data_IF_284001669374
#
_entry.id   IF_284001669374
#
_cell.length_a   1.000
_cell.length_b   1.000
_cell.length_c   1.000
_cell.angle_alpha   90.00
_cell.angle_beta   90.00
_cell.angle_gamma   90.00
#
_symmetry.space_group_name_H-M   'P 1'
#
loop_
_entity.id
_entity.type
_entity.pdbx_description
1 polymer ?
#
# COMPACT_ATOMS: atom_id res chain seq x y z
N UNK A 1 5.28 34.53 18.30
CA UNK A 1 5.34 34.30 17.05
C UNK A 1 6.37 33.26 15.87
N UNK A 2 5.72 32.07 15.47
CA UNK A 2 5.82 30.99 14.74
C UNK A 2 6.75 30.37 15.61
N UNK A 3 5.97 28.53 16.06
CA UNK A 3 5.13 28.26 15.46
C UNK A 3 5.59 27.11 14.43
N UNK A 4 6.79 26.58 15.24
CA UNK A 4 7.44 25.26 14.38
C UNK A 4 6.68 23.90 14.08
N UNK A 5 5.42 24.01 13.16
CA UNK A 5 5.63 22.40 13.08
C UNK A 5 6.06 21.65 12.03
N UNK A 6 6.48 20.82 12.95
CA UNK A 6 7.50 20.12 11.88
C UNK A 6 6.20 19.47 11.03
N UNK A 7 6.68 19.09 9.49
CA UNK A 7 5.33 18.45 8.70
C UNK A 7 5.61 16.90 9.33
N UNK A 8 4.43 16.59 9.89
CA UNK A 8 3.91 15.35 10.17
C UNK A 8 3.84 14.09 9.44
N UNK A 9 5.14 13.53 8.93
CA UNK A 9 5.04 12.53 8.34
C UNK A 9 6.49 12.31 8.21
N UNK A 10 7.00 11.38 9.19
CA UNK A 10 8.22 10.87 9.44
C UNK A 10 8.30 9.45 8.75
N UNK A 11 7.50 8.91 8.00
CA UNK A 11 7.65 7.38 7.69
C UNK A 11 7.03 7.47 6.03
N UNK A 12 8.12 7.11 5.40
CA UNK A 12 7.76 6.50 3.98
C UNK A 12 7.74 5.18 3.83
N UNK A 13 6.46 4.92 2.95
CA UNK A 13 6.21 3.34 2.69
C UNK A 13 6.18 3.27 1.54
N UNK A 14 6.96 2.31 0.93
CA UNK A 14 7.23 1.96 -0.85
C UNK A 14 6.65 0.72 -0.90
N UNK A 15 5.72 0.49 -1.83
CA UNK A 15 4.84 -0.79 -2.19
C UNK A 15 5.40 -1.12 -3.43
N UNK A 16 5.73 -2.10 -3.76
CA UNK A 16 6.58 -3.09 -4.98
C UNK A 16 5.24 -3.82 -5.46
N UNK A 17 4.65 -4.36 -6.18
CA UNK A 17 3.70 -5.59 -7.03
C UNK A 17 4.86 -6.29 -7.51
N UNK A 18 4.74 -7.49 -7.52
CA UNK A 18 5.44 -8.45 -7.90
C UNK A 18 4.63 -9.47 -8.39
N UNK A 19 5.77 -9.72 -9.95
CA UNK A 19 4.68 -11.28 -10.41
C UNK A 19 5.81 -12.15 -10.17
N UNK A 20 5.74 -13.41 -10.45
CA UNK A 20 6.45 -14.40 -10.78
C UNK A 20 8.18 -14.46 -11.26
N UNK A 21 8.16 -13.27 -12.42
CA UNK A 21 9.31 -13.09 -12.60
C UNK A 21 9.49 -11.44 -11.76
N UNK A 22 10.11 -11.80 -11.18
CA UNK A 22 10.93 -10.75 -10.00
C UNK A 22 12.03 -9.24 -10.57
N UNK A 23 12.31 -9.63 -11.79
CA UNK A 23 13.00 -8.91 -12.68
C UNK A 23 12.72 -7.29 -12.55
N UNK A 24 11.71 -6.88 -13.03
CA UNK A 24 10.93 -6.02 -13.27
C UNK A 24 10.32 -5.03 -12.11
N UNK A 25 10.26 -6.39 -10.81
CA UNK A 25 9.87 -5.74 -9.16
C UNK A 25 11.32 -5.36 -8.94
N UNK A 26 12.45 -5.66 -9.09
CA UNK A 26 13.98 -5.54 -8.48
C UNK A 26 13.99 -3.56 -9.10
N UNK A 27 14.09 -3.83 -10.63
CA UNK A 27 13.95 -2.54 -10.96
C UNK A 27 13.16 -1.24 -10.43
N UNK A 28 12.01 -1.74 -10.43
CA UNK A 28 11.10 -0.92 -9.01
C UNK A 28 11.58 -0.41 -8.05
N UNK A 29 11.67 -1.26 -7.46
CA UNK A 29 12.51 -0.92 -6.14
C UNK A 29 13.74 0.00 -6.16
N UNK A 30 14.61 -0.58 -6.96
CA UNK A 30 15.95 0.83 -7.84
C UNK A 30 15.06 2.42 -8.11
N UNK A 31 14.19 2.21 -8.36
CA UNK A 31 13.40 3.69 -9.05
C UNK A 31 12.69 4.32 -7.62
N UNK A 32 12.12 3.45 -6.62
CA UNK A 32 11.77 4.30 -5.39
C UNK A 32 13.19 5.02 -4.61
N UNK A 33 14.04 5.41 -5.05
CA UNK A 33 15.50 5.62 -3.99
C UNK A 33 14.79 5.43 -2.86
N UNK A 34 15.19 4.15 -2.15
CA UNK A 34 15.08 3.68 -1.02
C UNK A 34 15.88 4.32 -0.40
N UNK A 35 15.58 4.37 1.12
CA UNK A 35 16.41 5.71 2.11
C UNK A 35 16.24 4.46 3.26
N UNK A 36 16.93 4.88 4.67
CA UNK A 36 16.94 4.65 6.20
C UNK A 36 15.44 5.03 6.32
N UNK A 37 14.55 4.00 7.38
CA UNK A 37 13.37 4.24 7.85
C UNK A 37 12.74 3.95 6.79
N UNK A 38 12.28 4.02 5.26
CA UNK A 38 11.52 3.05 4.95
C UNK A 38 10.77 1.85 5.20
N UNK A 39 9.66 1.61 4.96
CA UNK A 39 9.07 0.55 5.32
C UNK A 39 8.82 -0.30 3.60
N UNK A 40 9.39 -1.40 3.29
CA UNK A 40 9.25 -1.40 1.64
C UNK A 40 8.10 -2.79 2.14
N UNK A 41 7.03 -2.65 1.40
CA UNK A 41 5.79 -3.55 1.14
C UNK A 41 5.99 -4.48 -0.14
N UNK A 42 6.42 -5.64 0.02
CA UNK A 42 6.30 -6.52 -1.91
C UNK A 42 4.87 -7.13 -1.26
N UNK A 43 4.51 -6.96 -2.54
CA UNK A 43 3.16 -7.70 -2.91
C UNK A 43 2.69 -8.94 -4.17
N UNK A 44 2.51 -9.67 -4.16
CA UNK A 44 2.35 -10.75 -5.35
C UNK A 44 1.33 -12.08 -5.00
N UNK A 45 1.25 -12.65 -5.68
CA UNK A 45 0.78 -14.30 -6.01
C UNK A 45 1.77 -14.63 -5.50
N UNK A 46 2.61 -14.60 -5.56
CA UNK A 46 4.02 -16.26 -5.17
C UNK A 46 4.61 -15.20 -3.86
N UNK A 47 4.74 -16.38 -2.69
CA UNK A 47 5.63 -16.60 -1.37
C UNK A 47 7.35 -16.39 -2.00
N UNK A 48 7.00 -16.98 -2.93
CA UNK A 48 8.54 -17.87 -3.25
C UNK A 48 9.18 -16.49 -4.32
N UNK A 49 8.24 -15.83 -4.54
CA UNK A 49 9.10 -14.95 -5.31
C UNK A 49 8.96 -13.42 -4.83
N UNK A 50 8.14 -13.03 -3.81
CA UNK A 50 8.34 -12.47 -2.60
C UNK A 50 9.64 -12.37 -1.66
N UNK A 51 9.79 -13.87 -1.12
CA UNK A 51 10.71 -14.00 -0.12
C UNK A 51 12.50 -14.44 -1.21
N UNK A 52 12.18 -14.09 -2.72
CA UNK A 52 13.45 -13.92 -3.46
C UNK A 52 13.69 -12.39 -3.46
N UNK A 53 13.01 -11.16 -3.20
CA UNK A 53 12.64 -9.85 -3.52
C UNK A 53 13.15 -9.37 -2.17
N UNK A 54 12.84 -9.83 -1.12
CA UNK A 54 12.81 -9.56 0.26
C UNK A 54 14.20 -9.82 0.13
N UNK A 55 15.19 -11.29 -0.03
CA UNK A 55 16.51 -11.64 0.19
C UNK A 55 17.23 -10.47 -1.12
N UNK A 56 16.75 -10.09 -2.11
CA UNK A 56 17.88 -8.69 -2.80
C UNK A 56 17.55 -7.42 -1.74
N UNK A 57 16.13 -7.24 -1.75
CA UNK A 57 16.56 -5.65 -0.97
C UNK A 57 17.23 -6.62 0.45
N UNK A 58 17.28 -7.21 1.43
CA UNK A 58 17.99 -7.88 2.28
C UNK A 58 19.67 -7.22 1.82
N UNK A 59 19.99 -7.94 0.64
CA UNK A 59 21.13 -8.00 0.05
C UNK A 59 21.82 -6.69 -0.55
N UNK A 60 21.07 -5.59 -1.15
CA UNK A 60 20.97 -4.31 -1.92
C UNK A 60 21.24 -3.41 -0.47
N UNK A 61 20.65 -3.16 0.13
CA UNK A 61 19.93 -2.07 1.15
C UNK A 61 20.75 -2.60 2.34
N UNK A 62 21.81 -3.30 2.69
CA UNK A 62 22.29 -3.97 4.43
C UNK A 62 22.58 -3.13 4.87
N UNK A 63 23.00 -1.98 4.34
CA UNK A 63 23.48 -1.22 4.73
C UNK A 63 22.69 0.00 5.51
N UNK A 64 21.50 -0.19 5.51
CA UNK A 64 20.03 1.39 5.47
C UNK A 64 19.14 0.04 6.76
N UNK A 65 19.23 0.85 7.67
CA UNK A 65 17.31 0.78 8.34
C UNK A 65 16.70 0.72 7.44
N UNK A 66 16.01 -0.68 7.10
CA UNK A 66 14.49 -0.66 6.02
C UNK A 66 13.82 -1.73 7.16
N UNK A 67 12.59 -1.64 6.98
CA UNK A 67 11.78 -2.69 7.45
C UNK A 67 10.91 -3.47 6.35
N UNK A 68 11.27 -4.55 6.11
CA UNK A 68 10.56 -5.40 4.82
C UNK A 68 9.22 -5.95 5.67
N UNK A 69 8.15 -6.30 4.54
CA UNK A 69 7.27 -6.67 4.60
C UNK A 69 6.71 -7.58 3.62
N UNK A 70 5.84 -8.61 3.38
CA UNK A 70 5.09 -8.97 2.39
C UNK A 70 3.92 -9.51 2.60
N UNK A 71 3.18 -9.04 1.60
CA UNK A 71 1.67 -9.44 1.55
C UNK A 71 1.14 -10.50 0.50
N UNK A 72 1.02 -11.74 0.56
CA UNK A 72 0.56 -12.47 -0.53
C UNK A 72 -0.74 -12.10 -0.65
N UNK A 73 -1.28 -12.12 -2.03
CA UNK A 73 -2.44 -11.75 -2.59
C UNK A 73 -3.06 -13.21 -2.67
N UNK A 74 -4.08 -13.50 -2.21
CA UNK A 74 -4.82 -14.59 -2.29
C UNK A 74 -5.27 -14.71 -3.60
N UNK A 75 -5.28 -15.29 -4.75
CA UNK A 75 -5.55 -15.93 -5.95
C UNK A 75 -6.96 -15.87 -6.46
N UNK A 76 -7.61 -16.34 -5.38
CA UNK A 76 -9.12 -17.15 -5.11
C UNK A 76 -10.19 -15.49 -4.61
N UNK A 77 -9.62 -14.69 -4.00
CA UNK A 77 -10.21 -13.78 -3.49
C UNK A 77 -10.66 -12.93 -4.62
N UNK A 78 -11.99 -12.50 -4.46
CA UNK A 78 -12.70 -10.79 -5.34
C UNK A 78 -11.79 -10.02 -5.52
N UNK A 79 -11.88 -9.09 -6.54
CA UNK A 79 -10.81 -7.74 -7.00
C UNK A 79 -11.10 -7.04 -5.32
N UNK A 80 -12.35 -6.78 -4.76
CA UNK A 80 -12.56 -5.92 -3.90
C UNK A 80 -12.40 -6.66 -2.30
N UNK A 81 -12.54 -8.15 -2.04
CA UNK A 81 -11.88 -8.61 -0.55
C UNK A 81 -10.15 -8.10 -0.99
N UNK A 82 -9.11 -8.62 -2.45
CA UNK A 82 -8.27 -8.15 -2.52
C UNK A 82 -7.51 -6.87 -2.16
N UNK A 83 -8.96 -5.92 -2.72
CA UNK A 83 -8.00 -4.60 -2.94
C UNK A 83 -8.08 -4.39 -1.13
N UNK A 84 -9.73 -5.05 -0.21
CA UNK A 84 -9.70 -4.13 1.11
C UNK A 84 -9.26 -5.20 2.28
N UNK A 85 -8.58 -6.35 1.76
CA UNK A 85 -7.05 -6.82 2.93
C UNK A 85 -5.80 -6.09 2.09
N UNK A 86 -5.67 -5.68 1.52
CA UNK A 86 -4.39 -4.70 1.04
C UNK A 86 -4.38 -3.30 1.74
N UNK A 87 -5.76 -2.80 1.44
CA UNK A 87 -5.39 -1.65 2.08
C UNK A 87 -5.63 -1.62 3.89
N UNK A 88 -6.58 -2.53 4.47
CA UNK A 88 -6.59 -2.77 5.92
C UNK A 88 -4.79 -2.91 5.81
N UNK A 89 -4.06 -3.83 5.33
CA UNK A 89 -2.70 -3.99 5.76
C UNK A 89 -1.81 -2.69 5.18
N UNK A 90 -2.07 -1.97 4.79
CA UNK A 90 -1.33 -0.61 4.36
C UNK A 90 -1.90 0.53 5.06
N UNK A 91 -3.26 0.70 5.83
CA UNK A 91 -3.35 1.85 6.87
C UNK A 91 -2.67 1.73 8.07
N UNK A 92 -2.91 0.23 8.29
CA UNK A 92 -2.10 -0.10 9.52
C UNK A 92 -0.40 0.69 9.46
N UNK A 93 0.32 1.15 8.62
CA UNK A 93 1.27 1.97 8.70
C UNK A 93 1.11 3.29 9.00
N UNK A 94 0.12 3.47 9.20
CA UNK A 94 -0.07 5.42 8.85
C UNK A 94 0.37 5.73 10.39
N UNK A 95 0.18 7.37 10.52
CA UNK A 95 0.39 8.05 9.33
C UNK A 95 1.90 7.56 8.08
N UNK A 96 1.58 7.68 7.41
CA UNK A 96 2.69 7.57 6.19
C UNK A 96 2.83 8.06 5.13
N UNK A 97 3.48 8.32 3.86
CA UNK A 97 3.71 8.48 2.63
C UNK A 97 3.90 7.20 1.80
N UNK A 98 2.88 7.40 0.42
CA UNK A 98 3.37 6.17 -0.42
C UNK A 98 3.61 6.17 -1.81
N UNK A 99 4.90 5.12 -2.10
CA UNK A 99 5.71 5.48 -3.39
C UNK A 99 4.69 3.78 -3.85
N UNK A 100 4.25 3.42 -4.79
CA UNK A 100 3.99 2.55 -5.52
C UNK A 100 4.17 2.06 -6.63
N UNK A 101 5.50 1.02 -7.01
CA UNK A 101 6.03 0.80 -7.59
C UNK A 101 4.87 -0.74 -8.54
N UNK A 102 4.51 -0.75 -9.65
CA UNK A 102 3.48 -1.58 -9.83
C UNK A 102 4.61 -2.62 -11.08
N UNK A 103 5.30 -3.64 -11.00
CA UNK A 103 5.70 -4.60 -11.97
C UNK A 103 5.21 -6.20 -11.68
N UNK A 104 4.64 -5.93 -12.02
CA UNK A 104 3.47 -7.50 -11.52
C UNK A 104 2.30 -7.95 -12.60
N UNK A 105 2.13 -8.85 -12.91
CA UNK A 105 1.01 -9.50 -13.52
C UNK A 105 -0.46 -8.48 -13.45
N UNK A 106 -0.95 -8.74 -14.66
CA UNK A 106 -2.30 -8.22 -14.87
C UNK A 106 -2.86 -8.06 -13.54
N UNK A 107 -3.31 -9.03 -12.93
CA UNK A 107 -4.11 -8.95 -11.44
C UNK A 107 -3.28 -8.72 -10.46
N UNK A 108 -2.15 -8.12 -9.76
CA UNK A 108 -1.59 -7.75 -9.18
C UNK A 108 -1.61 -6.28 -9.63
N UNK A 109 -1.38 -5.91 -11.19
CA UNK A 109 -1.36 -4.25 -11.69
C UNK A 109 -2.92 -3.59 -11.74
N UNK A 110 -4.01 -4.86 -11.62
CA UNK A 110 -5.58 -4.32 -10.81
C UNK A 110 -5.32 -3.81 -9.63
N UNK A 111 -5.04 -4.46 -8.64
CA UNK A 111 -5.51 -4.31 -7.04
C UNK A 111 -4.60 -3.23 -6.91
N UNK A 112 -3.59 -3.14 -7.39
CA UNK A 112 -2.78 -2.16 -6.79
C UNK A 112 -3.14 -0.70 -7.64
N UNK A 113 -3.67 -0.84 -8.65
CA UNK A 113 -4.56 0.30 -9.27
C UNK A 113 -5.43 0.69 -8.83
N UNK A 114 -6.41 -0.13 -8.46
CA UNK A 114 -7.84 0.51 -7.20
C UNK A 114 -7.31 0.58 -5.62
N UNK A 115 -6.14 0.01 -5.28
CA UNK A 115 -5.31 -0.18 -4.04
C UNK A 115 -5.02 2.06 -4.11
N UNK A 116 -4.16 2.22 -4.87
CA UNK A 116 -3.58 4.00 -5.23
C UNK A 116 -4.74 4.84 -5.44
N UNK A 117 -6.05 4.46 -6.24
CA UNK A 117 -7.22 4.84 -6.44
C UNK A 117 -8.16 5.20 -4.88
N UNK A 118 -8.00 4.43 -3.85
CA UNK A 118 -8.48 4.06 -2.94
C UNK A 118 -7.80 5.49 -2.07
N UNK A 119 -6.74 5.29 -2.33
CA UNK A 119 -5.70 5.62 -1.12
C UNK A 119 -5.91 7.42 -1.47
N UNK A 120 -5.75 7.46 -2.92
CA UNK A 120 -5.84 8.83 -3.72
C UNK A 120 -7.71 9.74 -2.86
N UNK A 121 -8.25 8.91 -2.88
CA UNK A 121 -9.89 9.22 -2.57
C UNK A 121 -9.77 9.34 -1.02
N UNK A 122 -9.26 8.68 -0.20
CA UNK A 122 -9.68 8.56 1.26
C UNK A 122 -7.88 8.93 2.52
N UNK A 123 -7.38 9.18 1.54
CA UNK A 123 -5.64 9.11 2.30
C UNK A 123 -5.60 10.25 3.36
N UNK A 124 -6.21 11.45 2.74
CA UNK A 124 -6.12 12.87 3.35
C UNK A 124 -6.93 13.19 4.92
N UNK A 125 -7.51 12.09 5.02
CA UNK A 125 -8.69 11.54 6.33
C UNK A 125 -7.94 10.75 6.96
N UNK A 126 -7.19 9.73 6.90
CA UNK A 126 -6.73 8.90 7.51
C UNK A 126 -4.98 9.04 7.76
N UNK A 127 -4.49 10.54 7.54
CA UNK A 127 -3.04 10.90 7.36
C UNK A 127 -2.08 9.88 6.39
N UNK A 128 -2.84 9.64 5.36
CA UNK A 128 -1.84 8.93 4.46
C UNK A 128 -1.98 9.55 3.16
N UNK A 129 -1.13 9.70 2.42
CA UNK A 129 -0.69 10.44 0.74
C UNK A 129 0.00 9.68 0.17
N UNK A 130 -0.29 9.85 -1.39
CA UNK A 130 -0.13 8.62 -2.10
C UNK A 130 1.06 9.84 -2.90
N UNK A 131 2.07 9.47 -2.86
CA UNK A 131 3.47 10.39 -3.62
C UNK A 131 3.96 10.33 -4.98
N UNK A 132 3.70 8.75 -5.30
CA UNK A 132 4.59 8.48 -6.68
C UNK A 132 3.26 7.34 -7.19
N UNK A 133 2.87 7.20 -7.46
CA UNK A 133 3.07 5.78 -8.45
C UNK A 133 3.70 5.61 -10.19
N UNK A 134 3.70 4.32 -10.10
CA UNK A 134 3.89 4.24 -11.66
C UNK A 134 4.50 2.75 -12.11
N UNK A 135 4.87 2.53 -13.12
CA UNK A 135 4.17 1.25 -13.67
C UNK A 135 5.80 0.70 -14.38
N UNK A 136 6.61 -0.29 -13.77
CA UNK A 136 7.61 -1.37 -14.64
C UNK A 136 7.11 -2.02 -15.63
N UNK A 137 7.29 -1.50 -16.71
CA UNK A 137 6.74 -2.77 -17.74
C UNK A 137 7.37 -3.70 -19.00
N UNK A 138 8.56 -3.81 -17.78
CA UNK A 138 9.87 -4.48 -18.39
C UNK A 138 10.96 -4.38 -17.75
N UNK A 139 12.22 -5.53 -17.74
CA UNK A 139 13.27 -5.53 -16.86
C UNK A 139 14.94 -4.45 -17.68
N UNK A 140 13.94 -3.56 -18.46
CA UNK A 140 15.11 -2.82 -19.26
C UNK A 140 14.46 -1.50 -19.30
N UNK A 141 13.15 -1.24 -19.12
CA UNK A 141 12.53 -0.33 -19.33
C UNK A 141 12.17 1.30 -18.55
N UNK A 142 12.05 1.89 -19.21
CA UNK A 142 12.14 3.38 -17.74
C UNK A 142 10.69 3.10 -17.53
N UNK A 143 10.49 3.78 -15.73
CA UNK A 143 9.71 3.45 -15.40
C UNK A 143 8.49 4.80 -15.45
N UNK A 144 7.17 3.90 -15.93
CA UNK A 144 6.00 5.27 -16.28
C UNK A 144 5.22 5.01 -15.62
N UNK A 145 5.25 7.04 -14.84
CA UNK A 145 5.02 7.43 -14.03
C UNK A 145 3.23 7.60 -14.48
N UNK A 146 2.31 7.77 -13.30
CA UNK A 146 1.11 7.89 -13.59
C UNK A 146 1.46 9.71 -13.00
N UNK A 147 0.86 10.56 -13.89
CA UNK A 147 0.59 11.89 -13.99
C UNK A 147 -0.47 12.33 -13.22
N UNK A 148 -0.98 11.71 -12.90
CA UNK A 148 -2.54 12.13 -11.91
C UNK A 148 -2.63 10.88 -11.35
N UNK A 149 -2.97 10.60 -9.74
CA UNK A 149 -3.81 9.23 -9.58
C UNK A 149 -5.09 9.48 -9.34
N UNK A 150 -6.01 8.69 -10.09
CA UNK A 150 -7.73 9.22 -10.57
C UNK A 150 -8.05 9.06 -9.00
N UNK A 151 -8.90 9.54 -8.52
CA UNK A 151 -9.80 10.22 -7.27
C UNK A 151 -11.17 8.98 -7.75
N UNK A 152 -11.72 7.57 -6.86
CA UNK A 152 -12.87 6.99 -7.12
C UNK A 152 -14.44 7.86 -7.26
N UNK A 153 -13.74 8.85 -6.16
CA UNK A 153 -14.75 9.94 -5.45
C UNK A 153 -13.73 11.05 -5.32
N UNK A 154 -14.74 12.24 -5.36
CA UNK A 154 -14.10 13.60 -4.18
C UNK A 154 -15.44 13.45 -3.60
N UNK A 155 -14.78 13.33 -1.87
CA UNK A 155 -15.58 13.42 -0.72
C UNK A 155 -14.93 14.59 0.01
N UNK A 156 -16.23 15.27 0.97
CA UNK A 156 -15.98 15.88 1.62
C UNK A 156 -15.55 15.35 3.25
N UNK A 157 -14.91 15.73 4.40
CA UNK A 157 -14.47 15.53 5.39
C UNK A 157 -16.23 15.24 6.06
N UNK A 158 -16.99 15.52 5.86
CA UNK A 158 -18.44 15.05 6.39
C UNK A 158 -19.00 14.01 6.12
N UNK A 159 -19.10 13.80 4.70
CA UNK A 159 -19.27 12.47 3.82
C UNK A 159 -18.66 11.11 4.39
N UNK A 160 -17.20 11.84 4.49
CA UNK A 160 -16.42 10.16 4.93
C UNK A 160 -16.64 9.84 6.39
N UNK A 161 -16.76 11.09 7.43
CA UNK A 161 -17.13 10.56 8.36
C UNK A 161 -18.65 10.06 8.36
N UNK A 162 -19.74 10.06 7.68
CA UNK A 162 -20.75 9.28 7.85
C UNK A 162 -21.07 8.48 7.22
N UNK A 163 -19.98 8.02 6.08
CA UNK A 163 -19.57 6.48 5.99
C UNK A 163 -18.61 6.09 6.72
N UNK A 164 -18.13 5.94 7.29
CA UNK A 164 -16.97 5.73 7.93
C UNK A 164 -18.55 5.12 9.19
N UNK A 165 -19.05 6.04 9.53
CA UNK A 165 -19.64 5.10 10.68
C UNK A 165 -21.02 4.37 10.30
N UNK A 166 -21.45 4.58 9.19
CA UNK A 166 -22.55 3.45 8.70
C UNK A 166 -21.48 2.42 8.60
N UNK A 167 -20.53 2.34 7.65
CA UNK A 167 -19.98 0.87 7.68
C UNK A 167 -19.40 0.13 8.85
N UNK A 168 -18.84 1.24 9.72
CA UNK A 168 -19.02 0.35 10.69
C UNK A 168 -20.07 -0.04 11.69
N UNK A 169 -21.40 0.25 11.44
CA UNK A 169 -22.32 -0.42 11.92
C UNK A 169 -22.83 -1.32 11.33
N UNK A 170 -22.83 -1.10 10.16
CA UNK A 170 -22.72 -2.51 9.08
C UNK A 170 -22.11 -3.63 9.28
N UNK A 171 -20.61 -3.54 9.89
CA UNK A 171 -19.37 -4.66 10.04
C UNK A 171 -20.14 -5.24 11.84
N UNK A 172 -20.64 -6.29 11.75
CA UNK A 172 -21.05 -7.42 12.88
C UNK A 172 -19.57 -7.58 13.53
N UNK A 173 -19.42 -7.08 14.40
CA UNK A 173 -18.27 -8.02 15.08
C UNK A 173 -17.76 -9.04 14.49
N UNK A 174 -16.80 -9.38 13.48
CA UNK A 174 -15.97 -10.36 13.71
C UNK A 174 -14.99 -10.65 14.59
N UNK A 175 -15.84 -10.78 15.90
CA UNK A 175 -14.87 -10.77 16.95
C UNK A 175 -15.70 -10.64 18.21
N UNK A 176 -16.44 -11.99 17.87
CA UNK A 176 -17.24 -12.88 19.03
C UNK A 176 -17.13 -14.21 19.23
N UNK A 177 -15.84 -14.74 18.62
CA UNK A 177 -15.96 -16.11 19.86
C UNK A 177 -15.16 -16.00 20.89
N UNK A 178 -15.97 -15.88 22.31
CA UNK A 178 -15.69 -15.46 23.32
C UNK A 178 -15.96 -14.50 24.33
N UNK A 179 -17.26 -14.30 24.39
CA UNK A 179 -18.05 -12.81 24.51
C UNK A 179 -17.85 -12.07 25.64
N UNK A 180 -18.18 -10.81 25.25
CA UNK A 180 -18.36 -10.08 26.37
C UNK A 180 -19.78 -9.84 26.17
N UNK A 181 -20.95 -9.53 26.99
CA UNK A 181 -21.89 -8.24 26.79
C UNK A 181 -21.42 -7.13 27.17
N UNK A 182 -21.95 -5.54 26.11
CA UNK A 182 -22.02 -4.47 26.82
C UNK A 182 -23.45 -4.05 26.83
N UNK A 183 -23.84 -3.69 27.82
CA UNK A 183 -25.37 -2.88 28.11
C UNK A 183 -25.09 -1.96 28.49
N UNK A 184 -25.77 -1.09 27.89
CA UNK A 184 -25.95 0.24 27.61
C UNK A 184 -25.11 0.88 29.14
#
# INVERSE_FOLDING_TARGET
MLGNTAPFMEKRCIVIGASLNIAPARLALINTEVNDGDVIILTGLSGDALNALEGFVRQVYQDLEVKVESFVINPRASLIDAVIDLRSFIEDCAPCSFTIGIAGDRWVTTILSFLAMTLATVGGFVNVSVDRVFVMLDDKGEPVNWPIVPRLIDLSLVEFRVLRLYLQWLQPSKRDSEGLCIKI
#
